data_IF_271949642605
#
_entry.id   IF_271949642605
#
_cell.length_a   1.000
_cell.length_b   1.000
_cell.length_c   1.000
_cell.angle_alpha   90.00
_cell.angle_beta   90.00
_cell.angle_gamma   90.00
#
_symmetry.space_group_name_H-M   'P 1'
#
loop_
_entity.id
_entity.type
_entity.pdbx_description
1 polymer ?
#
# COMPACT_ATOMS: atom_id res chain seq x y z
N UNK A 1 -40.24 -65.45 -2.96
CA UNK A 1 -40.92 -64.72 -2.55
C UNK A 1 -40.25 -63.90 -1.27
N UNK A 2 -39.19 -63.22 -1.17
CA UNK A 2 -38.94 -61.85 -1.74
C UNK A 2 -38.98 -60.94 0.00
N UNK A 3 -37.88 -60.10 0.53
CA UNK A 3 -37.27 -59.75 0.81
C UNK A 3 -37.48 -59.29 1.99
N UNK A 4 -36.64 -59.31 3.40
CA UNK A 4 -36.95 -58.32 4.06
C UNK A 4 -35.38 -58.07 4.87
N UNK A 5 -34.15 -58.73 4.16
CA UNK A 5 -32.54 -58.70 4.20
C UNK A 5 -31.95 -57.33 4.24
N UNK A 6 -32.70 -56.59 3.94
CA UNK A 6 -31.70 -54.79 3.59
C UNK A 6 -32.08 -53.82 4.14
N UNK A 7 -32.16 -53.83 5.25
CA UNK A 7 -32.47 -52.46 6.07
C UNK A 7 -31.41 -52.62 6.83
N UNK A 8 -30.69 -53.45 7.75
CA UNK A 8 -29.46 -53.25 8.97
C UNK A 8 -28.56 -53.27 8.12
N UNK A 9 -28.38 -52.66 7.18
CA UNK A 9 -27.00 -51.93 6.38
C UNK A 9 -27.29 -50.19 7.28
N UNK A 10 -28.22 -49.94 7.93
CA UNK A 10 -27.99 -48.89 8.75
C UNK A 10 -26.48 -48.85 9.01
N UNK A 11 -26.32 -47.44 8.75
CA UNK A 11 -25.20 -46.60 9.68
C UNK A 11 -23.96 -47.14 9.57
N UNK A 12 -23.31 -47.45 8.61
CA UNK A 12 -21.83 -47.91 8.59
C UNK A 12 -21.12 -47.45 7.62
N UNK A 13 -21.96 -46.19 6.93
CA UNK A 13 -21.18 -45.47 5.81
C UNK A 13 -20.94 -44.23 5.84
N UNK A 14 -21.25 -44.26 7.35
CA UNK A 14 -21.59 -42.39 7.35
C UNK A 14 -19.98 -41.96 7.75
N UNK A 15 -18.71 -43.04 8.01
CA UNK A 15 -18.06 -42.27 8.85
C UNK A 15 -16.43 -42.48 8.14
N UNK A 16 -16.36 -42.34 7.13
CA UNK A 16 -15.09 -42.36 6.07
C UNK A 16 -14.88 -40.86 5.77
N UNK A 17 -14.52 -40.21 6.78
CA UNK A 17 -13.10 -38.96 6.93
C UNK A 17 -13.54 -37.78 5.59
N UNK A 18 -14.29 -37.20 5.88
CA UNK A 18 -14.19 -35.84 5.43
C UNK A 18 -12.75 -35.41 5.95
N UNK A 19 -11.52 -35.46 5.28
CA UNK A 19 -10.29 -35.07 5.43
C UNK A 19 -9.84 -34.50 4.02
N UNK A 20 -11.26 -33.65 3.29
CA UNK A 20 -10.15 -32.70 2.28
C UNK A 20 -9.28 -31.57 3.11
N UNK A 21 -8.10 -32.33 2.99
CA UNK A 21 -6.95 -31.48 3.95
C UNK A 21 -7.46 -29.90 3.43
N UNK A 22 -7.44 -29.50 4.88
CA UNK A 22 -7.35 -28.07 4.90
C UNK A 22 -6.05 -28.33 4.47
N UNK A 23 -5.75 -27.73 3.38
CA UNK A 23 -4.79 -27.12 2.75
C UNK A 23 -4.44 -26.12 3.15
N UNK A 24 -3.38 -25.72 4.73
CA UNK A 24 -3.42 -24.06 4.78
C UNK A 24 -3.02 -23.64 3.61
N UNK A 25 -3.03 -22.91 2.99
CA UNK A 25 -3.10 -22.41 1.69
C UNK A 25 -2.40 -20.98 2.54
N UNK A 26 -0.82 -21.09 2.82
CA UNK A 26 0.04 -19.90 3.24
C UNK A 26 -0.47 -18.85 1.89
N UNK A 27 -1.65 -18.41 2.10
CA UNK A 27 -1.64 -17.48 1.18
C UNK A 27 -0.57 -16.28 1.04
N UNK A 28 0.63 -16.51 0.29
CA UNK A 28 1.67 -15.38 0.31
C UNK A 28 1.09 -14.38 -0.17
N UNK A 29 0.64 -13.39 1.14
CA UNK A 29 0.15 -12.24 1.39
C UNK A 29 1.18 -11.13 -0.02
N UNK A 30 1.08 -11.25 -1.21
CA UNK A 30 2.24 -10.63 -2.05
C UNK A 30 1.85 -9.23 -1.50
N UNK A 31 2.97 -8.56 -0.77
CA UNK A 31 3.26 -7.23 -0.29
C UNK A 31 2.85 -6.24 -1.70
N UNK A 32 2.39 -5.95 -2.01
CA UNK A 32 2.29 -5.48 -3.17
C UNK A 32 3.07 -4.32 -2.55
N UNK A 33 4.07 -3.11 -3.24
CA UNK A 33 4.54 -2.16 -2.57
C UNK A 33 3.61 -1.31 -3.34
N UNK A 34 3.75 0.07 -2.93
CA UNK A 34 2.92 0.90 -3.40
C UNK A 34 4.27 1.88 -3.58
N UNK A 35 4.32 3.05 -4.92
CA UNK A 35 5.26 4.00 -5.58
C UNK A 35 4.20 5.34 -5.61
N UNK A 36 5.24 6.51 -4.62
CA UNK A 36 5.03 7.70 -5.50
C UNK A 36 5.64 8.31 -5.96
N UNK A 37 5.35 9.27 -7.00
CA UNK A 37 5.76 9.81 -8.14
C UNK A 37 5.16 11.67 -7.44
N UNK A 38 6.18 12.00 -7.42
CA UNK A 38 6.12 14.00 -7.50
C UNK A 38 6.76 14.56 -7.53
N UNK A 39 6.30 16.02 -7.60
CA UNK A 39 7.34 17.32 -7.77
C UNK A 39 6.71 18.43 -6.74
N UNK A 40 7.58 18.92 -6.16
CA UNK A 40 7.90 19.99 -5.14
C UNK A 40 7.92 21.22 -5.87
N UNK A 41 7.28 21.92 -6.07
CA UNK A 41 7.11 23.55 -6.15
C UNK A 41 7.28 24.85 -5.52
N UNK A 42 7.30 26.02 -5.52
CA UNK A 42 6.97 27.04 -5.19
C UNK A 42 5.54 27.54 -5.13
N UNK A 43 4.89 27.82 -4.31
CA UNK A 43 3.33 27.91 -4.04
C UNK A 43 3.01 29.39 -5.26
N UNK A 44 4.32 30.23 -4.81
CA UNK A 44 4.12 31.94 -5.75
C UNK A 44 4.60 31.98 -6.43
N UNK A 45 5.86 31.42 -6.72
CA UNK A 45 6.39 31.51 -8.33
C UNK A 45 5.90 30.09 -9.15
N UNK A 46 5.27 29.35 -8.77
CA UNK A 46 5.17 28.01 -9.33
C UNK A 46 6.49 27.39 -9.82
N UNK A 47 7.61 27.64 -9.34
CA UNK A 47 8.80 27.17 -9.73
C UNK A 47 9.40 25.89 -8.99
N UNK A 48 9.97 24.96 -9.78
CA UNK A 48 10.73 23.88 -8.80
C UNK A 48 11.72 23.85 -7.92
N UNK A 49 11.54 23.29 -6.65
CA UNK A 49 12.38 23.36 -5.71
C UNK A 49 12.78 22.04 -5.53
N UNK A 50 14.07 22.35 -5.89
CA UNK A 50 15.38 21.41 -5.92
C UNK A 50 15.86 21.04 -4.42
N UNK A 51 16.30 19.95 -3.96
CA UNK A 51 16.90 19.53 -2.78
C UNK A 51 15.81 19.66 -1.46
N UNK A 52 14.65 19.80 -1.63
CA UNK A 52 13.39 19.60 -1.03
C UNK A 52 13.84 18.19 -0.28
N UNK A 53 13.64 17.96 0.93
CA UNK A 53 13.21 17.14 1.99
C UNK A 53 12.37 16.23 2.32
N UNK A 54 11.58 15.34 1.41
CA UNK A 54 10.33 14.71 1.81
C UNK A 54 10.98 13.40 2.18
N UNK A 55 9.45 13.52 3.59
CA UNK A 55 10.12 12.14 4.58
C UNK A 55 8.64 11.53 4.82
N UNK A 56 8.56 10.43 4.47
CA UNK A 56 7.20 9.45 4.22
C UNK A 56 7.58 8.05 5.19
N UNK A 57 6.73 7.95 6.21
CA UNK A 57 6.94 7.10 6.77
C UNK A 57 8.66 6.59 7.75
N UNK A 58 9.67 5.97 7.30
CA UNK A 58 11.50 5.60 7.97
C UNK A 58 11.54 6.18 6.65
N UNK A 59 11.22 6.55 5.24
CA UNK A 59 11.98 7.01 4.21
C UNK A 59 12.17 8.18 4.12
N UNK A 60 13.62 9.25 3.52
CA UNK A 60 13.38 10.29 3.44
C UNK A 60 14.30 10.51 1.55
N UNK A 61 13.88 11.32 1.22
CA UNK A 61 14.60 11.30 -0.14
C UNK A 61 14.02 13.08 -0.56
N UNK A 62 14.86 13.41 -1.85
CA UNK A 62 15.37 14.58 -1.98
C UNK A 62 14.35 15.04 -3.24
N UNK A 63 13.99 15.63 -4.05
CA UNK A 63 13.88 16.42 -4.96
C UNK A 63 14.96 16.69 -5.72
N UNK A 64 14.91 16.47 -7.20
CA UNK A 64 16.05 16.72 -8.24
C UNK A 64 15.73 18.13 -8.57
N UNK A 65 16.65 18.40 -9.56
CA UNK A 65 16.65 19.65 -10.36
C UNK A 65 15.57 20.06 -11.13
N UNK A 66 14.26 19.24 -10.86
CA UNK A 66 13.24 19.49 -11.38
C UNK A 66 12.50 19.60 -10.87
N UNK A 67 12.76 19.64 -9.43
CA UNK A 67 11.57 19.35 -8.05
C UNK A 67 11.20 18.04 -8.15
N UNK A 68 11.19 17.03 -9.23
CA UNK A 68 10.44 15.72 -8.84
C UNK A 68 11.35 14.85 -8.07
N UNK A 69 10.78 13.88 -7.79
CA UNK A 69 10.94 12.74 -6.56
C UNK A 69 10.15 11.43 -6.81
N UNK A 70 10.74 10.34 -6.38
CA UNK A 70 10.08 8.71 -5.88
C UNK A 70 10.64 8.11 -5.18
N UNK A 71 9.73 7.46 -4.35
CA UNK A 71 9.53 6.63 -3.22
C UNK A 71 8.80 5.59 -3.36
N UNK A 72 9.46 4.70 -3.12
CA UNK A 72 9.05 3.08 -3.67
C UNK A 72 8.98 2.46 -2.61
N UNK A 73 8.18 1.17 -2.51
CA UNK A 73 8.44 0.34 -1.54
C UNK A 73 7.37 0.21 -0.19
N UNK A 74 6.70 1.33 -0.43
CA UNK A 74 5.36 1.44 0.16
C UNK A 74 4.52 0.72 0.65
N UNK A 75 4.34 0.03 2.09
CA UNK A 75 3.63 -0.64 2.17
C UNK A 75 2.44 -0.27 3.03
N UNK A 76 1.75 0.89 3.40
CA UNK A 76 0.26 1.42 3.64
C UNK A 76 -0.13 2.28 2.10
N UNK A 77 -1.47 1.75 2.14
CA UNK A 77 -1.99 2.59 1.32
C UNK A 77 -1.96 4.28 2.14
N UNK A 78 -2.65 4.01 3.23
CA UNK A 78 -2.97 5.66 3.54
C UNK A 78 -1.33 6.09 4.95
N UNK A 79 -0.98 7.13 4.31
CA UNK A 79 0.47 7.59 4.76
C UNK A 79 0.40 8.90 5.17
N UNK A 80 1.11 9.75 5.70
CA UNK A 80 1.53 11.44 6.16
C UNK A 80 2.71 11.08 5.65
N UNK A 81 3.05 12.19 4.38
CA UNK A 81 4.02 12.44 3.77
C UNK A 81 4.65 14.19 4.46
N UNK A 82 5.87 14.51 4.79
CA UNK A 82 6.78 16.24 4.94
C UNK A 82 6.95 16.60 4.68
N UNK A 83 6.93 17.44 3.72
CA UNK A 83 7.66 18.14 2.74
C UNK A 83 8.73 19.26 3.19
N UNK A 84 9.57 19.74 3.03
CA UNK A 84 10.83 20.54 4.01
C UNK A 84 11.83 21.22 3.17
N UNK A 85 12.11 22.58 3.24
CA UNK A 85 13.18 23.32 2.64
C UNK A 85 13.94 24.47 3.21
N UNK A 86 14.79 24.98 3.05
CA UNK A 86 15.84 26.14 3.90
C UNK A 86 15.16 27.30 3.59
N UNK A 87 14.69 28.09 4.00
CA UNK A 87 13.62 29.52 4.34
C UNK A 87 12.48 29.22 3.52
N UNK A 88 11.84 27.73 3.77
CA UNK A 88 10.23 27.10 3.40
C UNK A 88 9.59 27.27 4.49
N UNK A 89 8.19 26.97 4.87
CA UNK A 89 7.12 26.73 5.64
C UNK A 89 7.33 24.94 5.19
N UNK A 90 7.46 24.41 6.08
CA UNK A 90 7.12 22.84 5.89
C UNK A 90 5.70 22.76 6.20
N UNK A 91 5.44 21.48 5.07
CA UNK A 91 3.94 21.09 4.81
C UNK A 91 4.07 19.65 4.99
N UNK A 92 2.59 18.95 5.87
CA UNK A 92 2.46 17.64 5.49
C UNK A 92 0.55 17.68 4.97
N UNK A 93 1.01 16.24 4.03
CA UNK A 93 -0.21 16.28 3.33
C UNK A 93 -0.36 14.69 3.72
N UNK A 94 -1.36 14.42 4.07
CA UNK A 94 -2.37 13.20 3.94
C UNK A 94 -2.24 12.21 2.09
N UNK A 95 -1.38 10.93 1.95
CA UNK A 95 -1.39 10.54 0.53
C UNK A 95 -2.28 9.06 1.33
N UNK A 96 -3.04 8.80 0.26
CA UNK A 96 -4.67 7.17 0.00
C UNK A 96 -3.64 6.94 -1.43
N UNK A 97 -2.97 6.11 -1.77
CA UNK A 97 -1.91 5.18 -2.49
C UNK A 97 -3.23 4.22 -3.35
N UNK A 98 -4.29 4.34 -2.67
CA UNK A 98 -5.32 3.50 -3.49
C UNK A 98 -6.51 4.61 -4.32
N UNK A 99 -6.31 5.65 -3.96
CA UNK A 99 -6.72 6.96 -4.84
C UNK A 99 -6.04 7.66 -5.81
N UNK A 100 -4.15 7.74 -5.83
CA UNK A 100 -2.90 8.48 -6.45
C UNK A 100 -1.73 7.95 -6.14
N UNK A 101 -1.18 7.73 -7.22
CA UNK A 101 0.46 7.74 -6.95
C UNK A 101 1.21 8.23 -7.47
N UNK A 102 0.50 9.54 -7.91
CA UNK A 102 1.20 10.93 -8.44
C UNK A 102 0.56 12.14 -7.52
N UNK A 103 2.01 12.99 -7.09
CA UNK A 103 1.37 13.84 -6.14
C UNK A 103 2.16 15.81 -6.43
N UNK A 104 1.55 16.16 -6.68
CA UNK A 104 2.29 17.43 -6.88
C UNK A 104 2.35 18.15 -5.36
N UNK A 105 3.01 18.79 -5.17
CA UNK A 105 3.03 19.36 -3.71
C UNK A 105 3.54 20.92 -3.89
N UNK A 106 2.82 21.74 -3.08
CA UNK A 106 3.37 23.42 -3.25
C UNK A 106 3.80 23.83 -1.87
N UNK A 107 4.89 24.58 -2.02
CA UNK A 107 5.38 24.73 -0.33
C UNK A 107 5.33 26.24 -0.37
N UNK A 108 5.51 26.94 0.66
CA UNK A 108 5.47 29.10 0.57
C UNK A 108 6.67 29.30 1.44
N UNK A 109 7.23 30.03 0.97
CA UNK A 109 8.59 30.35 1.41
C UNK A 109 8.17 31.72 2.36
N UNK A 110 8.82 31.39 3.44
CA UNK A 110 9.00 32.53 4.59
C UNK A 110 9.11 33.94 4.53
#
# INVERSE_FOLDING_TARGET
MKKKLGITLMALLYVSCIAVAKIATNSVEKKTYGVIYGNVVDAEAGEPIAGAVIEICNQKVFSDLDGKFEINGLKSNKLQMRVSMISYNTQTVEIDLSKQSNVSISILQQ
#
